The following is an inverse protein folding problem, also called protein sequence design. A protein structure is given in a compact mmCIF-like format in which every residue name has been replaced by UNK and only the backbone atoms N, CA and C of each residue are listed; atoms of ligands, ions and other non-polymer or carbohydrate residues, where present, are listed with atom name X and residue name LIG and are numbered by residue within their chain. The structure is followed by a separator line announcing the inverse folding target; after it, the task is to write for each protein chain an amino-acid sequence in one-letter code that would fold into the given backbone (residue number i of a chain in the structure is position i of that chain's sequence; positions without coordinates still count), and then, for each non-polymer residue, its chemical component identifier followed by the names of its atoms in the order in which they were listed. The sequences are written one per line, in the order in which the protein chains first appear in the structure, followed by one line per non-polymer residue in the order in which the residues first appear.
data_IF_904457021855
#
_entry.id   IF_904457021855
#
_cell.length_a   1.000
_cell.length_b   1.000
_cell.length_c   1.000
_cell.angle_alpha   90.00
_cell.angle_beta   90.00
_cell.angle_gamma   90.00
#
_symmetry.space_group_name_H-M   'P 1'
#
loop_
_entity.id
_entity.type
_entity.pdbx_description
1 polymer ?
#
# COMPACT_ATOMS: atom_id res chain seq x y z
N UNK A 1 30.21 5.04 -5.95
CA UNK A 1 28.58 5.13 -5.32
C UNK A 1 28.09 6.58 -5.52
N UNK A 2 28.39 8.01 -5.22
CA UNK A 2 28.04 9.04 -5.71
C UNK A 2 27.81 9.02 -7.56
N UNK A 3 28.31 7.80 -8.42
CA UNK A 3 28.00 8.06 -9.67
C UNK A 3 27.19 7.26 -9.66
N UNK A 4 25.96 6.15 -9.01
CA UNK A 4 25.13 5.67 -9.10
C UNK A 4 23.86 6.60 -8.71
N UNK A 5 23.89 7.05 -7.84
CA UNK A 5 22.88 8.11 -7.29
C UNK A 5 23.05 9.85 -8.50
N UNK A 6 23.79 9.52 -9.04
CA UNK A 6 23.72 10.54 -10.18
C UNK A 6 22.96 9.81 -11.41
N UNK A 7 23.20 9.00 -11.70
CA UNK A 7 22.73 7.99 -12.84
C UNK A 7 21.63 7.85 -12.84
N UNK A 8 20.82 7.43 -11.42
CA UNK A 8 19.54 7.56 -11.25
C UNK A 8 18.96 8.71 -11.55
N UNK A 9 19.55 9.69 -11.12
CA UNK A 9 19.05 11.02 -11.24
C UNK A 9 18.88 11.70 -12.15
N UNK A 10 20.22 11.38 -13.36
CA UNK A 10 19.97 11.75 -14.75
C UNK A 10 18.69 10.76 -15.10
N UNK A 11 18.68 9.70 -15.21
CA UNK A 11 17.56 8.47 -15.46
C UNK A 11 16.26 9.53 -15.61
N UNK A 12 16.18 10.00 -14.12
CA UNK A 12 15.00 10.61 -13.69
C UNK A 12 14.30 11.78 -14.31
N UNK A 13 15.35 12.41 -14.55
CA UNK A 13 15.50 13.73 -15.14
C UNK A 13 15.09 13.60 -16.72
N UNK A 14 15.26 12.67 -17.22
CA UNK A 14 15.50 12.49 -18.97
C UNK A 14 13.81 11.87 -18.81
N UNK A 15 13.46 10.73 -17.67
CA UNK A 15 11.59 10.39 -18.14
C UNK A 15 11.23 11.86 -17.92
N UNK A 16 11.18 12.68 -16.97
CA UNK A 16 10.67 14.09 -16.42
C UNK A 16 10.40 14.87 -17.87
N UNK A 17 11.81 14.76 -18.50
CA UNK A 17 12.03 15.53 -19.94
C UNK A 17 11.20 15.48 -20.97
N UNK A 18 11.32 13.73 -21.08
CA UNK A 18 10.74 13.54 -22.48
C UNK A 18 9.11 13.23 -21.75
N UNK A 19 8.71 13.12 -21.03
CA UNK A 19 7.15 13.12 -20.68
C UNK A 19 6.67 14.77 -20.93
N UNK A 20 7.53 16.03 -20.59
CA UNK A 20 6.86 16.85 -20.74
C UNK A 20 6.99 17.23 -22.38
N UNK A 21 8.39 17.17 -23.16
CA UNK A 21 7.76 17.56 -24.54
C UNK A 21 7.02 16.15 -25.05
N UNK A 22 6.78 15.09 -25.12
CA UNK A 22 5.74 14.52 -25.46
C UNK A 22 4.24 14.98 -25.22
N UNK A 23 3.67 15.29 -23.85
CA UNK A 23 2.55 16.53 -23.86
C UNK A 23 2.21 17.73 -24.39
N UNK A 24 3.84 18.64 -24.38
CA UNK A 24 4.13 20.31 -25.29
C UNK A 24 3.76 19.56 -26.78
N UNK A 25 3.88 18.77 -27.59
CA UNK A 25 4.20 18.11 -28.71
C UNK A 25 2.15 18.26 -28.99
N UNK A 26 1.89 17.20 -27.96
CA UNK A 26 0.42 17.12 -28.60
C UNK A 26 -1.06 18.00 -27.80
N UNK A 27 -0.04 19.10 -27.02
CA UNK A 27 -1.16 20.19 -27.20
C UNK A 27 -0.75 21.25 -28.02
N UNK A 28 0.02 21.50 -28.88
CA UNK A 28 0.66 22.03 -30.37
C UNK A 28 -0.30 21.40 -31.12
N UNK A 29 -0.52 20.09 -31.43
CA UNK A 29 -1.11 19.53 -32.30
C UNK A 29 -0.24 19.41 -34.01
N UNK A 30 0.88 19.60 -33.59
CA UNK A 30 1.89 19.26 -34.53
C UNK A 30 2.48 17.91 -35.10
N UNK A 31 2.19 16.96 -34.15
CA UNK A 31 2.35 15.56 -34.41
C UNK A 31 1.18 14.60 -34.11
N UNK A 32 1.11 13.78 -35.16
CA UNK A 32 -0.03 12.99 -35.63
C UNK A 32 0.11 12.15 -34.28
N UNK A 33 -1.43 11.71 -33.66
CA UNK A 33 -2.10 11.06 -32.47
C UNK A 33 -0.59 9.69 -32.40
N UNK A 34 -0.98 8.83 -33.38
CA UNK A 34 -0.34 7.70 -33.86
C UNK A 34 1.54 7.77 -33.15
N UNK A 35 2.25 9.26 -33.82
CA UNK A 35 3.42 9.02 -33.15
C UNK A 35 3.45 9.39 -31.84
N UNK A 36 2.42 10.40 -31.40
CA UNK A 36 2.80 10.63 -29.68
C UNK A 36 2.56 9.44 -29.44
N UNK A 37 1.26 8.20 -29.36
CA UNK A 37 1.35 7.10 -28.80
C UNK A 37 3.04 6.25 -28.56
N UNK A 38 3.26 5.94 -29.55
CA UNK A 38 4.74 5.95 -29.64
C UNK A 38 5.39 6.09 -29.00
N UNK A 39 5.95 7.45 -28.90
CA UNK A 39 6.63 7.98 -28.22
C UNK A 39 6.20 7.85 -26.29
N UNK A 40 5.00 7.68 -25.86
CA UNK A 40 4.66 7.12 -24.71
C UNK A 40 5.32 6.01 -24.88
N UNK A 41 4.57 5.37 -25.50
CA UNK A 41 5.41 3.28 -25.38
C UNK A 41 6.37 3.07 -24.92
N UNK A 42 7.65 3.99 -25.76
CA UNK A 42 8.77 4.22 -25.74
C UNK A 42 9.29 4.36 -24.32
N UNK A 43 8.69 5.76 -24.15
CA UNK A 43 8.92 6.65 -22.70
C UNK A 43 8.44 5.74 -21.35
N UNK A 44 7.30 4.75 -21.61
CA UNK A 44 7.47 3.74 -20.44
C UNK A 44 7.99 2.49 -20.55
N UNK A 45 8.81 1.80 -22.12
CA UNK A 45 9.68 0.72 -22.20
C UNK A 45 10.82 1.01 -21.62
N UNK A 46 11.35 2.97 -21.24
CA UNK A 46 12.80 2.62 -20.34
C UNK A 46 12.00 2.90 -18.80
N UNK A 47 11.07 3.16 -18.79
CA UNK A 47 10.64 3.36 -17.35
C UNK A 47 10.76 2.01 -16.60
N UNK A 48 10.24 0.89 -17.61
CA UNK A 48 9.96 -0.40 -16.90
C UNK A 48 11.10 -0.42 -16.64
N UNK A 49 12.33 -0.62 -17.71
CA UNK A 49 13.88 -0.86 -17.51
C UNK A 49 14.69 -0.18 -16.16
N UNK A 50 13.92 1.27 -15.97
CA UNK A 50 14.37 1.87 -14.99
C UNK A 50 14.21 1.24 -13.88
N UNK A 51 13.26 1.22 -13.60
CA UNK A 51 12.43 0.08 -12.40
C UNK A 51 12.80 -1.38 -11.87
N UNK A 52 12.94 -2.26 -13.01
CA UNK A 52 13.76 -3.33 -13.04
C UNK A 52 15.25 -2.85 -12.83
N UNK A 53 15.97 -2.18 -13.07
CA UNK A 53 17.34 -1.74 -12.30
C UNK A 53 17.45 -1.10 -10.59
N UNK A 54 16.60 -0.57 -10.41
CA UNK A 54 15.99 0.06 -9.39
C UNK A 54 15.71 -0.68 -8.31
N UNK A 55 15.23 -2.05 -8.55
CA UNK A 55 14.81 -3.23 -8.18
C UNK A 55 15.58 -4.27 -7.58
N UNK A 56 16.59 -4.36 -8.23
CA UNK A 56 18.47 -4.91 -7.58
C UNK A 56 18.44 -4.28 -6.05
N UNK A 57 18.24 -2.98 -6.24
CA UNK A 57 18.85 -2.56 -5.13
C UNK A 57 18.46 -2.37 -3.80
N UNK A 58 16.93 -2.72 -4.42
CA UNK A 58 16.32 -2.53 -2.99
C UNK A 58 16.41 -4.38 -2.44
N UNK A 59 16.58 -5.28 -3.77
CA UNK A 59 16.14 -6.77 -3.10
C UNK A 59 17.77 -7.22 -1.51
N UNK A 60 17.18 -8.23 -0.65
CA UNK A 60 18.15 -8.65 0.24
C UNK A 60 19.21 -9.10 -0.23
N UNK A 61 19.50 -9.71 -1.48
CA UNK A 61 21.04 -9.65 -2.23
C UNK A 61 21.67 -8.53 -2.37
N UNK A 62 21.38 -7.46 -2.09
CA UNK A 62 22.21 -6.09 -3.08
C UNK A 62 23.15 -6.11 -1.85
N UNK A 63 24.16 -6.08 -2.64
CA UNK A 63 25.46 -5.83 -2.13
C UNK A 63 25.60 -4.35 -1.40
N UNK A 64 25.08 -3.44 -1.73
CA UNK A 64 25.01 -1.71 -1.33
C UNK A 64 24.23 -1.46 -0.97
N UNK A 65 23.77 -1.69 0.38
CA UNK A 65 22.73 -1.38 1.49
C UNK A 65 22.06 0.28 1.47
N UNK A 66 23.57 0.91 1.53
CA UNK A 66 23.28 2.42 1.34
C UNK A 66 22.26 3.25 0.39
N UNK A 67 22.29 1.84 -0.62
CA UNK A 67 21.61 2.45 -2.17
C UNK A 67 20.35 2.04 -1.96
N UNK A 68 19.75 1.23 -0.82
CA UNK A 68 18.11 0.54 -1.00
C UNK A 68 17.45 1.63 -0.96
N UNK A 69 17.46 2.88 -0.12
CA UNK A 69 16.75 4.16 0.18
C UNK A 69 17.00 4.89 -1.02
N UNK A 70 17.87 5.32 -0.86
CA UNK A 70 17.95 6.25 -2.59
C UNK A 70 16.77 5.13 -3.89
N UNK A 71 16.99 4.27 -4.03
CA UNK A 71 16.12 3.48 -4.84
C UNK A 71 14.84 3.09 -4.60
N UNK A 72 14.47 3.33 -3.35
CA UNK A 72 13.50 3.20 -2.96
C UNK A 72 12.59 4.52 -3.20
N UNK A 73 13.08 5.58 -2.67
CA UNK A 73 12.94 7.04 -3.56
C UNK A 73 12.56 7.39 -4.82
N UNK A 74 13.79 6.85 -5.40
CA UNK A 74 13.53 7.08 -6.45
C UNK A 74 12.35 6.07 -7.09
N UNK A 75 12.37 4.89 -6.99
CA UNK A 75 11.24 4.01 -7.78
C UNK A 75 9.44 4.58 -7.53
N UNK A 76 10.07 5.08 -6.44
CA UNK A 76 8.28 5.81 -5.86
C UNK A 76 8.29 7.33 -6.28
N UNK A 77 9.00 7.90 -6.45
CA UNK A 77 9.18 9.41 -6.83
C UNK A 77 8.36 8.73 -9.00
N UNK A 78 9.42 7.87 -9.29
CA UNK A 78 9.07 7.68 -10.61
C UNK A 78 7.84 6.89 -10.91
N UNK A 79 7.07 5.61 -10.32
CA UNK A 79 6.12 5.57 -10.26
C UNK A 79 4.63 6.76 -10.60
N UNK A 80 5.05 7.34 -9.21
CA UNK A 80 4.12 8.57 -8.90
C UNK A 80 4.02 9.72 -10.68
N UNK A 81 5.09 9.87 -11.47
CA UNK A 81 5.74 10.47 -12.13
C UNK A 81 4.46 9.83 -13.68
N UNK A 82 4.12 8.55 -13.40
CA UNK A 82 3.23 8.25 -14.35
C UNK A 82 2.11 7.91 -13.38
N UNK A 83 1.68 8.51 -12.10
CA UNK A 83 0.38 8.54 -11.34
C UNK A 83 -0.86 9.05 -12.41
N UNK A 84 -1.86 8.76 -12.47
CA UNK A 84 -2.88 9.22 -12.71
C UNK A 84 -3.72 10.58 -11.55
N UNK A 85 -3.09 11.37 -12.97
CA UNK A 85 -3.70 12.75 -11.95
C UNK A 85 -5.48 13.15 -12.57
N UNK A 86 -5.81 13.38 -12.07
CA UNK A 86 -7.34 14.06 -12.58
C UNK A 86 -6.40 15.20 -13.60
N UNK A 87 -7.06 15.05 -14.71
CA UNK A 87 -7.33 15.42 -16.22
C UNK A 87 -7.43 14.62 -17.60
N UNK A 88 -7.11 14.91 -18.26
CA UNK A 88 -7.41 14.14 -19.94
C UNK A 88 -7.46 12.93 -19.68
N UNK A 89 -8.12 12.24 -20.08
CA UNK A 89 -8.98 10.77 -20.62
C UNK A 89 -7.48 9.89 -20.67
N UNK A 90 -7.35 10.87 -22.23
CA UNK A 90 -6.27 10.44 -23.06
C UNK A 90 -4.89 10.13 -21.99
N UNK A 91 -4.41 10.46 -21.43
CA UNK A 91 -3.44 10.53 -20.38
C UNK A 91 -3.72 9.54 -19.45
N UNK A 92 -4.86 9.64 -18.94
CA UNK A 92 -4.76 8.68 -17.55
C UNK A 92 -4.78 7.26 -18.42
N UNK A 93 -5.53 6.75 -19.79
CA UNK A 93 -4.93 5.47 -19.98
C UNK A 93 -4.09 5.32 -20.74
N UNK A 94 -3.57 6.51 -21.53
CA UNK A 94 -2.15 6.01 -22.61
C UNK A 94 -0.75 6.10 -21.36
N UNK A 95 -1.09 6.36 -19.89
CA UNK A 95 0.44 6.80 -19.45
C UNK A 95 0.33 5.94 -17.94
N UNK A 96 -1.03 5.24 -17.70
CA UNK A 96 -0.99 3.99 -16.27
C UNK A 96 -0.16 3.36 -16.17
N UNK A 97 0.57 3.05 -15.42
CA UNK A 97 1.69 2.20 -14.88
C UNK A 97 1.23 1.39 -13.56
N UNK A 98 1.38 0.25 -13.08
CA UNK A 98 0.81 -0.63 -12.01
C UNK A 98 2.08 -1.55 -12.21
N UNK A 99 1.86 -1.80 -10.85
CA UNK A 99 3.44 -2.75 -10.24
C UNK A 99 2.57 -3.67 -9.95
N UNK A 100 3.22 -5.09 -9.93
CA UNK A 100 2.96 -6.80 -9.90
C UNK A 100 2.68 -6.26 -8.35
N UNK A 101 2.21 -7.62 -7.70
CA UNK A 101 2.38 -7.96 -6.53
C UNK A 101 3.85 -8.33 -5.83
N UNK A 102 4.45 -8.55 -6.64
CA UNK A 102 6.19 -9.15 -6.03
C UNK A 102 6.95 -7.67 -5.95
N UNK A 103 6.38 -6.67 -6.89
CA UNK A 103 6.90 -6.01 -6.46
C UNK A 103 6.69 -4.85 -5.39
N UNK A 104 5.31 -4.44 -5.12
CA UNK A 104 4.25 -4.23 -3.99
C UNK A 104 4.99 -4.98 -2.87
N UNK A 105 5.01 -6.27 -2.54
CA UNK A 105 6.03 -6.72 -1.68
C UNK A 105 7.17 -6.70 -1.25
N UNK A 106 7.90 -6.01 -2.47
CA UNK A 106 9.55 -5.31 -2.37
C UNK A 106 9.81 -4.10 -1.56
N UNK A 107 8.82 -2.97 -1.79
CA UNK A 107 8.76 -1.89 -1.31
C UNK A 107 8.32 -1.90 0.16
N UNK A 108 7.70 -2.73 0.59
CA UNK A 108 6.58 -3.07 1.70
C UNK A 108 7.98 -3.54 2.93
N UNK A 109 8.25 -4.82 2.04
CA UNK A 109 9.69 -5.58 2.68
C UNK A 109 10.84 -4.33 3.17
N UNK A 110 11.28 -3.17 2.16
CA UNK A 110 11.78 -2.05 2.41
C UNK A 110 11.28 -1.37 3.61
N UNK A 111 9.96 -1.05 4.12
CA UNK A 111 9.56 0.29 4.61
C UNK A 111 9.21 -0.61 6.16
N UNK A 112 8.93 -2.15 5.96
CA UNK A 112 9.10 -2.96 7.55
C UNK A 112 10.59 -2.61 8.37
N UNK A 113 11.93 -3.30 7.29
CA UNK A 113 12.61 -3.27 7.60
C UNK A 113 13.89 -2.09 8.16
N UNK A 114 13.37 -1.04 7.16
CA UNK A 114 14.03 0.09 7.31
C UNK A 114 13.28 1.25 8.35
N UNK A 115 11.72 1.01 8.87
CA UNK A 115 10.90 2.30 9.52
C UNK A 115 10.43 1.54 11.04
N UNK A 116 9.83 0.43 10.70
CA UNK A 116 9.06 -0.39 11.43
C UNK A 116 9.81 -1.28 12.62
N UNK A 117 10.75 -1.91 12.21
CA UNK A 117 11.56 -3.19 12.22
C UNK A 117 13.35 -2.55 13.05
N UNK A 118 13.44 -1.58 12.45
CA UNK A 118 15.22 -1.24 12.42
C UNK A 118 15.88 -1.01 13.88
N UNK A 119 16.76 -1.77 14.46
CA UNK A 119 17.34 -1.69 15.31
C UNK A 119 17.40 -0.20 16.24
N UNK A 120 17.51 0.08 15.23
CA UNK A 120 18.19 1.86 15.64
C UNK A 120 17.17 2.50 16.13
N UNK A 121 17.60 2.21 18.00
CA UNK A 121 16.85 2.87 19.40
C UNK A 121 17.30 4.32 19.21
N UNK A 122 18.06 5.18 18.27
CA UNK A 122 18.71 6.45 18.45
C UNK A 122 19.14 7.01 17.66
N UNK A 123 18.32 7.12 16.36
CA UNK A 123 18.82 7.96 15.82
C UNK A 123 17.95 9.17 15.41
N UNK A 124 18.53 10.76 15.70
CA UNK A 124 17.63 11.69 15.72
C UNK A 124 17.16 12.35 14.85
N UNK A 125 16.82 13.94 14.33
CA UNK A 125 15.52 14.31 13.85
C UNK A 125 15.73 13.76 12.13
N UNK A 126 16.89 13.66 11.93
CA UNK A 126 17.09 13.62 10.66
C UNK A 126 16.74 12.11 10.30
N UNK A 127 16.66 10.87 10.50
CA UNK A 127 16.43 9.95 10.64
C UNK A 127 14.92 9.72 10.81
N UNK A 128 14.38 10.58 11.76
CA UNK A 128 12.66 10.45 11.71
C UNK A 128 11.95 11.48 10.47
N UNK A 129 12.68 12.35 9.74
CA UNK A 129 12.24 13.64 9.28
C UNK A 129 12.54 12.13 7.54
N UNK A 130 13.10 11.32 7.58
CA UNK A 130 13.50 10.58 6.59
C UNK A 130 12.21 9.39 6.43
N UNK A 131 12.31 8.81 7.37
CA UNK A 131 10.84 7.76 7.93
C UNK A 131 10.19 8.43 7.32
N UNK A 132 9.60 9.20 8.04
CA UNK A 132 8.19 9.74 7.68
C UNK A 132 8.21 10.38 6.06
N UNK A 133 9.19 10.48 5.67
CA UNK A 133 8.97 10.72 3.94
C UNK A 133 9.26 9.45 2.67
N UNK A 134 9.46 8.20 3.61
CA UNK A 134 9.20 6.71 3.01
C UNK A 134 7.80 6.72 3.09
N UNK A 135 7.35 7.09 4.55
CA UNK A 135 5.85 6.03 4.65
C UNK A 135 5.09 7.10 3.79
N UNK A 136 5.13 8.50 3.75
CA UNK A 136 4.94 9.36 2.79
C UNK A 136 4.72 8.81 1.05
N UNK A 137 5.71 8.57 0.75
CA UNK A 137 6.03 7.90 -0.75
C UNK A 137 5.11 7.05 -1.00
N UNK A 138 5.39 5.82 0.21
CA UNK A 138 4.84 4.60 -0.11
C UNK A 138 2.62 4.77 0.00
N UNK A 139 1.97 5.56 1.11
CA UNK A 139 0.41 6.26 0.96
C UNK A 139 0.79 6.92 -0.05
N UNK A 140 1.51 7.87 -0.68
CA UNK A 140 1.22 8.46 -2.20
C UNK A 140 0.69 7.24 -2.99
N UNK A 141 1.61 6.13 -3.25
CA UNK A 141 1.26 4.83 -4.11
C UNK A 141 0.25 4.38 -4.13
N UNK A 142 -0.48 4.33 -2.92
CA UNK A 142 -2.04 4.17 -2.72
C UNK A 142 -3.14 4.84 -3.28
N UNK A 143 -2.78 6.07 -2.93
CA UNK A 143 -3.35 7.11 -2.95
C UNK A 143 -4.02 7.72 -4.47
N UNK A 144 -2.79 7.03 -5.44
CA UNK A 144 -2.64 7.78 -6.90
C UNK A 144 -2.75 6.28 -7.24
N UNK A 145 -3.70 5.26 -6.97
CA UNK A 145 -4.17 3.86 -7.61
C UNK A 145 -2.93 3.67 -8.18
N UNK A 146 -1.36 3.45 -8.06
CA UNK A 146 -0.49 2.66 -8.42
C UNK A 146 -0.75 1.44 -8.11
N UNK A 147 -0.53 1.03 -6.59
CA UNK A 147 -0.36 -0.16 -5.68
C UNK A 147 -2.12 -0.61 -4.93
N UNK A 148 -2.06 -1.41 -5.69
CA UNK A 148 -3.70 -2.04 -4.81
C UNK A 148 -3.41 -2.33 -3.44
N UNK A 149 -4.69 -1.50 -2.63
CA UNK A 149 -4.50 -2.02 -1.24
C UNK A 149 -4.59 -3.18 -0.63
N UNK A 150 -4.94 -4.57 -1.14
CA UNK A 150 -5.28 -5.36 -0.39
C UNK A 150 -3.57 -6.25 -0.37
N UNK A 151 -2.51 -5.85 -1.40
CA UNK A 151 -1.31 -5.91 -1.33
C UNK A 151 -0.22 -5.04 0.10
N UNK A 152 -0.96 -4.12 0.76
CA UNK A 152 0.01 -3.65 1.30
C UNK A 152 -0.62 -3.47 3.15
N UNK A 153 -1.35 -5.22 3.23
CA UNK A 153 -1.57 -5.21 4.85
C UNK A 153 -0.87 -5.41 5.69
N UNK A 154 0.98 -5.79 5.45
CA UNK A 154 1.77 -5.89 6.13
C UNK A 154 2.19 -4.31 6.50
N UNK A 155 2.07 -3.44 5.86
CA UNK A 155 2.71 -1.76 6.37
C UNK A 155 1.43 -1.51 7.10
N UNK A 156 0.39 -1.37 7.23
CA UNK A 156 -1.10 -1.25 7.75
C UNK A 156 -1.47 -1.45 9.24
N UNK A 157 -0.34 -3.04 9.73
CA UNK A 157 -0.59 -3.72 10.91
C UNK A 157 0.18 -2.27 11.72
N UNK A 158 1.11 -1.83 11.12
CA UNK A 158 1.86 -0.88 12.43
C UNK A 158 1.05 0.69 12.37
N UNK A 159 0.02 0.83 12.28
CA UNK A 159 -0.90 1.75 12.09
C UNK A 159 -1.24 2.48 13.50
N UNK A 160 -1.33 1.42 14.46
CA UNK A 160 -1.29 2.23 15.85
C UNK A 160 -0.24 1.97 16.63
N UNK A 161 0.61 1.30 16.20
CA UNK A 161 1.59 1.00 17.07
C UNK A 161 2.81 2.59 16.74
N UNK A 162 2.91 2.93 15.90
CA UNK A 162 3.56 4.12 15.52
C UNK A 162 2.31 5.26 15.17
N UNK A 163 1.15 5.23 15.75
CA UNK A 163 -0.08 6.46 16.04
C UNK A 163 0.74 8.10 15.85
N UNK A 164 1.28 7.94 17.05
CA UNK A 164 2.30 9.08 17.31
C UNK A 164 3.25 9.83 16.08
N UNK A 165 3.68 9.51 15.22
CA UNK A 165 4.76 9.61 13.98
C UNK A 165 4.03 9.52 12.74
N UNK A 166 3.18 8.81 12.38
CA UNK A 166 3.17 8.13 11.35
C UNK A 166 1.04 8.18 11.02
N UNK A 167 0.58 8.29 12.11
CA UNK A 167 -1.15 8.14 12.29
C UNK A 167 -1.70 9.28 11.49
N UNK A 168 -1.68 10.14 11.07
CA UNK A 168 -1.93 10.82 10.12
C UNK A 168 -1.63 10.77 8.92
N UNK A 169 -0.66 10.72 8.13
CA UNK A 169 -0.50 9.84 7.21
C UNK A 169 -0.92 8.69 6.84
N UNK A 170 -1.49 7.53 7.57
CA UNK A 170 -1.91 6.40 7.63
C UNK A 170 -3.53 6.78 7.17
N UNK A 171 -3.94 7.54 7.83
CA UNK A 171 -5.11 8.14 8.09
C UNK A 171 -6.13 8.78 6.81
N UNK A 172 -4.73 9.35 6.44
CA UNK A 172 -4.88 10.13 5.04
C UNK A 172 -5.26 9.13 3.84
N UNK A 173 -4.39 7.74 4.21
CA UNK A 173 -4.43 7.00 3.21
C UNK A 173 -5.65 6.40 3.09
N UNK A 174 -5.73 5.13 4.56
CA UNK A 174 -7.31 4.69 4.83
C UNK A 174 -8.29 5.53 4.45
N UNK A 175 -8.60 7.34 4.72
CA UNK A 175 -9.54 7.85 4.40
C UNK A 175 -9.94 7.99 2.74
N UNK A 176 -8.89 7.96 1.94
CA UNK A 176 -8.66 8.10 0.40
C UNK A 176 -9.59 6.83 0.29
N UNK A 177 -8.61 5.59 0.84
CA UNK A 177 -9.39 4.17 0.06
C UNK A 177 -10.36 4.12 0.46
N UNK A 178 -10.73 4.58 1.78
CA UNK A 178 -12.30 4.42 2.37
C UNK A 178 -13.60 5.60 1.82
N UNK A 179 -13.03 6.13 1.00
CA UNK A 179 -14.15 7.35 -0.18
C UNK A 179 -14.45 6.84 -1.94
N UNK A 180 -13.03 5.81 -2.04
CA UNK A 180 -13.00 5.61 -3.94
C UNK A 180 -13.76 4.16 -3.69
N UNK A 181 -13.24 3.07 -2.82
CA UNK A 181 -14.07 1.61 -2.82
C UNK A 181 -14.07 1.50 -1.14
N UNK A 182 -15.07 1.49 -0.70
CA UNK A 182 -15.90 0.62 0.63
C UNK A 182 -15.38 -0.39 0.71
N UNK A 183 -15.03 -1.66 -0.36
CA UNK A 183 -15.01 -2.96 -0.39
C UNK A 183 -13.75 -3.26 -0.52
N UNK A 184 -12.95 -2.62 -0.85
CA UNK A 184 -11.33 -2.60 -1.28
C UNK A 184 -10.96 -2.41 0.38
N UNK A 185 -11.19 -1.17 0.66
CA UNK A 185 -10.88 -0.72 2.12
C UNK A 185 -11.58 -1.87 3.31
N UNK A 186 -12.81 -2.43 3.58
CA UNK A 186 -12.62 -3.65 4.23
C UNK A 186 -12.20 -4.41 4.13
N UNK A 187 -11.81 -5.02 2.76
CA UNK A 187 -10.66 -5.83 2.32
C UNK A 187 -9.52 -5.50 2.70
N UNK A 188 -9.02 -4.73 2.70
CA UNK A 188 -7.54 -4.17 3.24
C UNK A 188 -7.02 -3.94 4.75
N UNK A 189 -8.71 -3.92 5.59
CA UNK A 189 -8.61 -3.94 7.41
C UNK A 189 -8.73 -5.64 7.44
N UNK A 190 -9.72 -6.08 7.05
CA UNK A 190 -9.51 -7.85 7.47
C UNK A 190 -8.29 -8.44 7.09
N UNK A 191 -7.81 -8.17 5.78
CA UNK A 191 -6.29 -8.95 5.65
C UNK A 191 -5.38 -8.40 6.26
N UNK A 192 -5.42 -7.30 7.04
CA UNK A 192 -4.20 -6.53 8.01
C UNK A 192 -4.69 -7.18 9.36
N UNK A 193 -5.49 -7.48 9.66
CA UNK A 193 -5.91 -8.23 10.99
C UNK A 193 -5.90 -9.76 11.24
N UNK A 194 -6.13 -10.35 9.95
CA UNK A 194 -5.50 -11.57 9.79
C UNK A 194 -4.21 -12.20 9.89
N UNK A 195 -3.71 -10.97 8.95
CA UNK A 195 -1.97 -11.81 8.98
C UNK A 195 -1.67 -11.32 10.39
N UNK A 196 -1.96 -10.02 11.14
CA UNK A 196 -1.17 -9.53 12.76
C UNK A 196 -2.02 -10.74 13.48
N UNK A 197 -3.24 -11.99 12.91
CA UNK A 197 -3.31 -12.60 14.16
C UNK A 197 -2.25 -13.95 13.97
N UNK A 198 -2.19 -13.83 12.88
CA UNK A 198 -0.96 -15.14 12.29
C UNK A 198 0.47 -14.84 12.75
N UNK A 199 0.71 -13.64 13.03
CA UNK A 199 1.64 -13.37 14.00
C UNK A 199 1.74 -13.00 15.51
N UNK A 200 0.35 -13.10 15.77
CA UNK A 200 0.41 -12.67 17.14
C UNK A 200 0.67 -14.12 18.16
N UNK A 201 1.69 -14.23 18.02
CA UNK A 201 1.89 -15.62 19.48
C UNK A 201 1.96 -15.16 20.86
N UNK A 202 2.33 -13.62 21.03
CA UNK A 202 2.32 -13.12 22.37
C UNK A 202 1.21 -12.64 22.95
N UNK A 203 1.18 -12.67 24.73
CA UNK A 203 0.33 -11.54 24.64
C UNK A 203 -0.23 -10.19 24.28
N UNK A 204 0.87 -9.55 24.46
CA UNK A 204 1.13 -8.09 24.04
C UNK A 204 0.65 -7.94 22.33
N UNK A 205 1.22 -9.17 21.49
CA UNK A 205 0.86 -9.03 20.11
C UNK A 205 -0.71 -9.29 20.26
N UNK A 206 -1.03 -10.38 20.93
CA UNK A 206 -2.92 -10.02 20.68
C UNK A 206 -3.36 -8.85 21.22
N UNK A 207 -3.04 -8.05 22.63
CA UNK A 207 -3.53 -7.11 23.14
C UNK A 207 -3.57 -6.26 21.56
N UNK A 208 -2.45 -6.05 21.03
CA UNK A 208 -2.18 -4.99 20.04
C UNK A 208 -3.26 -5.51 18.84
N UNK A 209 -3.36 -6.31 18.63
CA UNK A 209 -4.43 -7.24 17.74
C UNK A 209 -5.91 -6.15 17.66
N UNK A 210 -6.38 -6.38 19.70
CA UNK A 210 -7.60 -6.02 19.45
C UNK A 210 -7.85 -4.90 19.91
N UNK A 211 -6.62 -3.61 20.41
CA UNK A 211 -6.79 -2.82 20.32
C UNK A 211 -6.64 -1.75 18.76
N UNK A 212 -6.24 -2.99 17.24
CA UNK A 212 -6.28 -2.24 16.49
C UNK A 212 -7.26 -2.52 15.60
N UNK A 213 -8.12 -4.00 15.73
CA UNK A 213 -9.50 -3.73 15.42
C UNK A 213 -10.33 -2.95 15.81
N UNK A 214 -10.40 -2.48 17.00
CA UNK A 214 -11.32 -1.23 17.91
C UNK A 214 -11.26 -0.53 17.18
N UNK A 215 -10.11 0.02 16.80
CA UNK A 215 -9.45 1.13 16.03
C UNK A 215 -10.16 1.08 14.97
N UNK A 216 -9.82 -0.09 13.90
CA UNK A 216 -10.27 0.09 12.47
C UNK A 216 -12.20 -0.20 12.28
N UNK A 217 -12.65 -0.68 13.05
CA UNK A 217 -13.69 -0.21 13.69
C UNK A 217 -14.66 0.76 13.83
N UNK A 218 -13.64 2.04 14.22
CA UNK A 218 -14.20 3.31 14.16
C UNK A 218 -14.12 4.44 12.72
N UNK A 219 -13.15 3.70 11.84
CA UNK A 219 -12.99 3.84 10.71
C UNK A 219 -14.35 4.06 9.90
N UNK A 220 -14.87 3.37 10.32
CA UNK A 220 -16.89 2.92 10.16
C UNK A 220 -17.53 4.05 9.95
N UNK A 221 -16.99 5.13 11.11
CA UNK A 221 -17.76 6.05 11.74
C UNK A 221 -19.08 6.04 12.18
N UNK A 222 -19.85 6.79 12.46
CA UNK A 222 -21.37 6.71 13.10
C UNK A 222 -22.49 6.20 12.05
N UNK A 223 -22.11 6.92 10.75
CA UNK A 223 -23.25 6.55 10.07
C UNK A 223 -22.19 5.10 9.36
N UNK A 224 -22.64 3.61 9.84
CA UNK A 224 -22.14 2.64 9.27
C UNK A 224 -23.01 2.09 7.78
N UNK A 225 -24.03 2.78 7.81
CA UNK A 225 -25.05 2.37 7.23
C UNK A 225 -24.77 2.11 4.97
N UNK A 226 -23.85 3.59 4.94
CA UNK A 226 -23.07 3.07 3.91
C UNK A 226 -22.49 2.09 3.65
N UNK A 227 -21.74 1.56 4.53
CA UNK A 227 -20.20 0.34 4.28
C UNK A 227 -21.47 -1.14 4.48
N UNK A 228 -22.32 -1.27 4.74
CA UNK A 228 -23.10 -2.57 5.11
C UNK A 228 -22.53 -3.45 3.78
N UNK A 229 -22.23 -3.46 2.76
CA UNK A 229 -22.20 -4.97 1.80
C UNK A 229 -20.18 -4.79 2.34
N UNK A 230 -19.70 -3.66 2.33
CA UNK A 230 -18.45 -4.07 2.73
C UNK A 230 -18.16 -4.35 4.04
N UNK A 231 -19.02 -3.90 4.88
CA UNK A 231 -18.73 -4.80 6.49
C UNK A 231 -19.02 -6.49 6.62
N UNK A 232 -20.47 -6.94 5.46
CA UNK A 232 -20.69 -7.82 5.48
C UNK A 232 -19.44 -9.11 5.11
N UNK A 233 -18.90 -8.65 3.94
CA UNK A 233 -17.80 -9.14 3.52
C UNK A 233 -16.45 -9.16 4.23
N UNK A 234 -16.25 -8.31 4.98
CA UNK A 234 -15.22 -8.34 6.05
C UNK A 234 -15.43 -9.21 7.04
N UNK A 235 -17.25 -9.11 7.77
CA UNK A 235 -17.20 -10.68 8.51
C UNK A 235 -17.28 -12.22 7.76
N UNK A 236 -17.90 -12.02 6.52
CA UNK A 236 -17.57 -13.06 5.83
C UNK A 236 -16.68 -13.36 5.57
N UNK A 237 -14.97 -13.16 5.44
CA UNK A 237 -13.91 -12.92 5.23
C UNK A 237 -13.36 -13.56 6.47
N UNK A 238 -13.07 -13.41 7.28
CA UNK A 238 -13.29 -13.34 9.27
C UNK A 238 -13.91 -14.36 9.46
N UNK A 239 -15.11 -15.05 9.17
CA UNK A 239 -15.69 -16.15 9.82
C UNK A 239 -14.60 -17.49 8.69
N UNK A 240 -15.06 -17.10 7.45
CA UNK A 240 -14.20 -17.97 6.84
C UNK A 240 -12.47 -18.28 7.00
N UNK A 241 -12.19 -17.41 7.62
CA UNK A 241 -10.55 -17.16 7.92
C UNK A 241 -10.61 -18.32 8.99
N UNK A 242 -11.80 -18.06 10.27
CA UNK A 242 -11.90 -18.48 11.64
C UNK A 242 -11.93 -19.92 11.56
N UNK A 243 -12.48 -20.13 10.27
CA UNK A 243 -13.05 -21.84 10.42
C UNK A 243 -12.62 -22.80 9.52
N UNK A 244 -11.64 -21.93 8.90
CA UNK A 244 -10.68 -22.83 7.72
C UNK A 244 -10.36 -23.77 7.91
N UNK A 245 -9.57 -24.28 9.33
CA UNK A 245 -9.58 -26.05 9.32
C UNK A 245 -10.27 -26.51 10.26
N UNK A 246 -11.96 -26.18 9.94
CA UNK A 246 -12.72 -27.11 10.35
C UNK A 246 -13.05 -28.48 9.80
N UNK A 247 -12.64 -29.68 10.43
CA UNK A 247 -13.19 -30.90 9.79
C UNK A 247 -13.98 -31.28 10.62
N UNK A 248 -15.46 -31.61 10.51
CA UNK A 248 -16.66 -32.28 11.32
C UNK A 248 -15.94 -33.25 11.77
N UNK A 249 -15.60 -34.22 11.15
CA UNK A 249 -14.93 -35.46 11.53
C UNK A 249 -13.91 -35.56 13.04
N UNK A 250 -13.39 -34.77 13.24
CA UNK A 250 -12.27 -34.60 14.03
C UNK A 250 -12.77 -34.03 15.77
N UNK A 251 -14.76 -33.56 15.52
CA UNK A 251 -14.42 -32.92 16.87
C UNK A 251 -13.37 -31.82 17.43
N UNK A 252 -12.49 -31.09 16.67
CA UNK A 252 -11.66 -30.25 17.43
C UNK A 252 -12.19 -28.69 17.01
N UNK A 253 -12.12 -27.60 17.90
CA UNK A 253 -12.88 -26.85 17.28
C UNK A 253 -11.59 -25.96 16.23
N UNK A 254 -11.99 -25.46 15.52
CA UNK A 254 -11.00 -24.91 14.38
C UNK A 254 -9.99 -24.13 15.27
N UNK A 255 -8.77 -23.94 14.22
CA UNK A 255 -7.40 -23.42 15.24
C UNK A 255 -7.60 -22.16 15.05
N UNK A 256 -8.44 -21.30 14.35
CA UNK A 256 -8.53 -19.64 14.26
C UNK A 256 -9.62 -19.31 14.83
N UNK A 257 -10.83 -20.38 15.59
CA UNK A 257 -11.62 -19.44 16.35
C UNK A 257 -11.85 -18.67 16.68
N UNK A 258 -10.72 -18.09 17.31
CA UNK A 258 -10.31 -17.29 18.99
C UNK A 258 -9.95 -15.93 17.87
N UNK A 259 -10.11 -16.00 16.59
CA UNK A 259 -10.30 -14.89 15.36
C UNK A 259 -11.58 -13.88 15.94
N UNK A 260 -13.07 -14.47 15.94
CA UNK A 260 -14.59 -14.35 16.28
C UNK A 260 -14.08 -13.11 16.92
N UNK A 261 -13.50 -13.11 18.54
CA UNK A 261 -13.15 -12.38 19.20
C UNK A 261 -12.93 -11.19 18.49
N UNK A 262 -12.03 -11.34 17.64
CA UNK A 262 -11.86 -9.46 16.79
C UNK A 262 -12.53 -9.22 15.75
N UNK A 263 -13.77 -10.54 15.17
CA UNK A 263 -14.43 -9.57 14.40
C UNK A 263 -15.60 -9.08 15.21
N UNK A 264 -15.95 -9.09 16.39
CA UNK A 264 -16.93 -8.93 17.41
C UNK A 264 -17.01 -7.71 17.55
N UNK A 265 -15.72 -6.75 17.35
CA UNK A 265 -15.65 -5.10 17.10
C UNK A 265 -15.86 -4.47 16.25
N UNK A 266 -16.62 -5.06 15.28
CA UNK A 266 -17.07 -4.86 13.84
C UNK A 266 -19.16 -5.08 14.19
N UNK A 267 -18.80 -5.97 14.88
CA UNK A 267 -20.63 -6.66 15.42
C UNK A 267 -21.34 -4.99 15.31
N UNK A 268 -21.57 -4.46 16.32
CA UNK A 268 -21.98 -2.88 16.62
C UNK A 268 -21.85 -2.17 15.25
N UNK A 269 -21.13 -2.64 14.11
CA UNK A 269 -21.90 -1.57 13.09
C UNK A 269 -22.55 -2.12 11.98
N UNK A 270 -23.10 -3.67 12.02
CA UNK A 270 -23.76 -4.23 11.06
C UNK A 270 -25.30 -3.53 11.59
N UNK A 271 -26.04 -3.57 11.00
CA UNK A 271 -27.62 -3.12 10.56
C UNK A 271 -28.50 -4.71 11.21
N UNK A 272 -29.46 -4.63 11.70
CA UNK A 272 -30.22 -5.97 12.46
C UNK A 272 -30.41 -7.09 11.10
N UNK A 273 -30.66 -6.29 9.65
CA UNK A 273 -30.54 -7.13 8.68
C UNK A 273 -29.61 -8.17 8.20
N UNK A 274 -28.51 -7.12 8.11
CA UNK A 274 -27.22 -7.53 7.48
C UNK A 274 -26.88 -8.65 8.53
N UNK A 275 -27.16 -8.40 10.21
CA UNK A 275 -26.46 -9.92 10.94
C UNK A 275 -27.62 -10.74 10.75
N UNK A 276 -28.20 -11.03 10.12
CA UNK A 276 -28.56 -12.46 9.62
C UNK A 276 -28.67 -13.41 8.46
N UNK A 277 -27.90 -12.01 8.04
CA UNK A 277 -26.62 -12.42 6.15
C UNK A 277 -25.71 -12.93 6.85
#
# INVERSE_FOLDING_TARGET
MGVVKDAVSICYFTLVWSMKSIKEQEEEGDVEQEAILSKVHDLKKLTKRLLVALRLFLSNESPCQELKEPAFTAICDTLLLFSKKDGDEFWKVNFAMTVDQSFVKLLTRFLIDTVFEADSIADGESTAAKNRTNVILFCKLLIFNIIEPKYTADVFRYYLKYFSEFGDIFKIALDHIRKTDHTMFANLLISTLIKLYEDSASPDGILHLYNLAKRFSLLFGIDASKYQPALIALHREGIHFAVHSFEAERLTPPVNLSFLKVLIEFSGKLTGSSKKI
#
